data_IF_518694636251
#
_entry.id   IF_518694636251
#
_cell.length_a   1.000
_cell.length_b   1.000
_cell.length_c   1.000
_cell.angle_alpha   90.00
_cell.angle_beta   90.00
_cell.angle_gamma   90.00
#
_symmetry.space_group_name_H-M   'P 1'
#
loop_
_entity.id
_entity.type
_entity.pdbx_description
1 polymer ?
#
# COMPACT_ATOMS: atom_id res chain seq x y z
N UNK A 1 24.95 31.26 46.31
CA UNK A 1 23.68 31.78 46.84
C UNK A 1 23.19 32.18 45.48
N UNK A 2 22.30 31.68 44.61
CA UNK A 2 21.50 32.27 43.61
C UNK A 2 19.60 31.62 43.95
N UNK A 3 19.15 32.24 44.89
CA UNK A 3 17.55 32.17 45.48
C UNK A 3 16.68 32.23 43.82
N UNK A 4 16.13 31.33 43.08
CA UNK A 4 15.58 31.38 42.54
C UNK A 4 14.36 32.10 42.71
N UNK A 5 13.80 33.10 42.77
CA UNK A 5 12.01 33.12 43.33
C UNK A 5 11.33 32.98 42.01
N UNK A 6 10.23 32.22 42.40
CA UNK A 6 9.21 31.78 41.27
C UNK A 6 8.20 33.55 40.97
N UNK A 7 8.23 33.56 39.98
CA UNK A 7 7.10 34.75 39.26
C UNK A 7 5.98 34.72 39.98
N UNK A 8 5.37 35.63 40.38
CA UNK A 8 4.09 35.83 40.95
C UNK A 8 3.30 36.10 39.94
N UNK A 9 2.43 34.43 39.43
CA UNK A 9 1.08 34.83 39.03
C UNK A 9 -0.53 35.10 39.52
N UNK A 10 -0.80 35.85 38.29
CA UNK A 10 -2.53 36.73 38.56
C UNK A 10 -3.05 35.65 39.32
N UNK A 11 -4.00 35.96 40.62
CA UNK A 11 -4.62 35.10 41.08
C UNK A 11 -6.04 35.07 40.18
N UNK A 12 -5.79 35.15 39.18
CA UNK A 12 -7.09 35.16 38.27
C UNK A 12 -7.48 33.67 37.45
N UNK A 13 -8.37 33.33 37.63
CA UNK A 13 -8.79 31.94 36.77
C UNK A 13 -8.45 31.51 35.73
N UNK A 14 -7.97 30.40 35.22
CA UNK A 14 -7.87 30.73 33.99
C UNK A 14 -8.12 30.74 32.70
N UNK A 15 -8.15 31.55 31.93
CA UNK A 15 -9.21 31.84 30.42
C UNK A 15 -8.50 30.68 29.87
N UNK A 16 -9.36 29.95 29.12
CA UNK A 16 -9.11 29.17 27.89
C UNK A 16 -9.21 30.09 26.59
N UNK A 17 -7.93 30.41 26.55
CA UNK A 17 -7.49 31.28 25.08
C UNK A 17 -7.99 30.07 23.65
N UNK A 18 -8.50 30.55 22.61
CA UNK A 18 -8.34 29.80 21.43
C UNK A 18 -7.06 29.24 21.15
N UNK A 19 -7.02 28.24 20.52
CA UNK A 19 -5.33 27.49 20.13
C UNK A 19 -5.02 28.24 19.32
N UNK A 20 -3.82 28.79 19.34
CA UNK A 20 -3.15 29.35 17.91
C UNK A 20 -2.71 28.61 16.74
N UNK A 21 -2.68 29.46 15.79
CA UNK A 21 -2.71 29.38 14.45
C UNK A 21 -1.42 28.21 14.42
N UNK A 22 -1.31 26.79 13.95
CA UNK A 22 0.23 26.45 13.79
C UNK A 22 1.42 27.28 13.37
N UNK A 23 2.31 26.70 13.66
CA UNK A 23 3.85 27.42 13.03
C UNK A 23 4.28 27.32 11.47
N UNK A 24 3.80 26.14 11.31
CA UNK A 24 3.81 25.90 10.20
C UNK A 24 3.49 24.83 9.32
N UNK A 25 3.08 24.40 7.93
CA UNK A 25 2.20 23.53 7.54
C UNK A 25 3.21 21.60 7.78
N UNK A 26 3.83 21.98 8.73
CA UNK A 26 4.31 20.85 9.18
C UNK A 26 4.65 20.28 10.39
N UNK A 27 3.51 21.33 11.40
CA UNK A 27 2.70 21.17 12.21
C UNK A 27 1.50 20.68 12.35
N UNK A 28 0.66 20.52 11.44
CA UNK A 28 -0.64 20.26 10.80
C UNK A 28 -0.54 18.59 11.21
N UNK A 29 -1.72 18.38 12.15
CA UNK A 29 -1.74 16.78 12.86
C UNK A 29 -1.91 16.13 11.61
N UNK A 30 -0.99 14.99 11.33
CA UNK A 30 -1.16 13.80 10.09
C UNK A 30 -3.48 13.89 10.31
N UNK A 31 -4.27 13.19 9.41
CA UNK A 31 -5.11 12.77 9.81
C UNK A 31 -5.17 11.77 10.60
N UNK A 32 -6.03 11.17 11.39
CA UNK A 32 -5.88 10.21 12.11
C UNK A 32 -6.14 8.66 11.06
N UNK A 33 -4.89 7.92 11.57
CA UNK A 33 -5.00 6.23 10.75
C UNK A 33 -6.60 6.14 10.63
N UNK A 34 -7.24 5.65 9.58
CA UNK A 34 -7.99 4.65 9.55
C UNK A 34 -8.18 3.81 10.73
N UNK A 35 -9.24 3.61 11.30
CA UNK A 35 -9.47 2.26 12.40
C UNK A 35 -9.88 0.89 11.76
N UNK A 36 -9.07 0.47 11.46
CA UNK A 36 -9.16 -0.73 11.35
C UNK A 36 -10.05 -1.97 12.46
N UNK A 37 -10.90 -2.44 11.89
CA UNK A 37 -11.83 -3.64 13.17
C UNK A 37 -11.01 -4.66 12.82
N UNK A 38 -10.97 -5.17 14.66
CA UNK A 38 -9.90 -6.29 14.58
C UNK A 38 -9.87 -7.72 14.17
N UNK A 39 -11.34 -8.14 13.12
CA UNK A 39 -11.98 -9.01 12.56
C UNK A 39 -11.47 -8.65 10.90
N UNK A 40 -10.48 -7.49 10.55
CA UNK A 40 -10.16 -7.49 9.26
C UNK A 40 -9.35 -8.55 8.22
N UNK A 41 -9.99 -9.46 7.68
CA UNK A 41 -9.24 -9.88 6.57
C UNK A 41 -8.91 -9.18 5.72
N UNK A 42 -9.54 -8.16 4.94
CA UNK A 42 -8.45 -7.55 3.72
C UNK A 42 -10.11 -7.04 2.68
N UNK A 43 -9.86 -5.92 2.19
CA UNK A 43 -10.55 -5.51 1.24
C UNK A 43 -10.99 -6.50 -0.11
N UNK A 44 -12.20 -7.10 -0.06
CA UNK A 44 -12.53 -7.71 -1.63
C UNK A 44 -12.46 -6.75 -2.65
N UNK A 45 -11.32 -6.64 -3.94
CA UNK A 45 -11.48 -6.05 -5.09
C UNK A 45 -12.21 -6.93 -6.11
N UNK A 46 -13.27 -6.46 -6.94
CA UNK A 46 -13.95 -7.29 -7.92
C UNK A 46 -13.60 -6.72 -8.85
N UNK A 47 -13.45 -7.36 -10.22
CA UNK A 47 -12.97 -6.86 -11.74
C UNK A 47 -11.69 -6.10 -12.02
N UNK A 48 -10.94 -6.96 -10.53
CA UNK A 48 -9.59 -6.07 -10.84
C UNK A 48 -8.83 -5.87 -12.47
N UNK A 49 -8.22 -5.18 -12.76
CA UNK A 49 -7.41 -4.35 -13.72
C UNK A 49 -6.35 -4.54 -13.42
N UNK A 50 -5.14 -5.02 -14.04
CA UNK A 50 -3.28 -5.19 -14.07
C UNK A 50 -3.00 -4.64 -14.91
N UNK A 51 -2.89 -2.92 -14.37
CA UNK A 51 -1.47 -2.62 -15.24
C UNK A 51 -0.29 -3.21 -15.68
N UNK A 52 0.50 -3.85 -14.85
CA UNK A 52 1.03 -4.75 -15.09
C UNK A 52 1.33 -6.16 -13.86
N UNK A 53 2.63 -7.04 -14.23
CA UNK A 53 2.50 -7.92 -13.07
C UNK A 53 2.72 -7.58 -12.05
N UNK A 54 2.08 -8.08 -10.73
CA UNK A 54 1.78 -6.99 -9.54
C UNK A 54 1.59 -5.93 -8.93
N UNK A 55 0.61 -5.17 -10.08
CA UNK A 55 0.01 -4.19 -9.73
C UNK A 55 -1.49 -4.57 -9.90
N UNK A 56 -2.67 -4.00 -9.55
CA UNK A 56 -3.74 -4.03 -9.22
C UNK A 56 -4.80 -2.73 -8.87
N UNK A 57 -5.61 -2.51 -9.92
CA UNK A 57 -6.22 -1.72 -9.94
C UNK A 57 -8.50 -1.98 -9.24
N UNK A 58 -8.53 -1.75 -8.76
CA UNK A 58 -10.28 -2.07 -8.65
C UNK A 58 -10.55 -0.94 -7.08
N UNK A 59 -11.60 -0.28 -7.39
CA UNK A 59 -13.08 0.46 -6.41
C UNK A 59 -12.16 1.49 -5.83
N UNK A 60 -11.11 2.36 -7.08
CA UNK A 60 -10.31 3.05 -6.68
C UNK A 60 -9.40 3.10 -5.60
N UNK A 61 -8.77 1.64 -5.42
CA UNK A 61 -7.60 1.16 -5.14
C UNK A 61 -6.48 0.88 -6.42
N UNK A 62 -5.04 1.71 -5.90
CA UNK A 62 -3.87 1.14 -6.76
C UNK A 62 -3.14 0.54 -5.43
N UNK A 63 -2.95 -0.43 -5.91
CA UNK A 63 -2.20 -1.95 -5.33
C UNK A 63 -1.01 -2.50 -6.09
N UNK A 64 -0.05 -2.55 -5.52
CA UNK A 64 1.43 -3.29 -5.40
C UNK A 64 1.70 -4.33 -4.95
N UNK A 65 1.51 -6.03 -5.30
CA UNK A 65 1.63 -7.07 -4.46
C UNK A 65 3.16 -6.97 -3.80
N UNK A 66 2.60 -6.65 -2.60
CA UNK A 66 3.95 -7.18 -1.56
C UNK A 66 4.93 -7.99 -1.94
N UNK A 67 6.50 -8.23 -1.36
CA UNK A 67 7.18 -9.16 -1.31
C UNK A 67 7.52 -9.66 -2.56
N UNK A 68 7.15 -8.60 -3.73
CA UNK A 68 7.68 -9.15 -5.33
C UNK A 68 8.40 -8.02 -6.00
N UNK A 69 9.41 -8.16 -6.68
CA UNK A 69 9.63 -6.64 -7.67
C UNK A 69 8.50 -6.95 -9.16
N UNK A 70 8.13 -6.27 -9.01
CA UNK A 70 6.72 -6.02 -10.08
C UNK A 70 7.48 -5.63 -11.34
N UNK A 71 6.98 -6.66 -11.86
CA UNK A 71 7.64 -6.57 -13.77
C UNK A 71 6.86 -5.80 -14.46
N UNK A 72 7.27 -4.40 -14.55
CA UNK A 72 6.73 -3.59 -15.61
C UNK A 72 6.28 -3.97 -17.01
N UNK A 73 4.95 -3.18 -17.57
CA UNK A 73 4.58 -3.70 -18.73
C UNK A 73 5.37 -3.91 -20.19
N UNK A 74 6.48 -2.93 -19.65
CA UNK A 74 6.98 -2.65 -21.01
C UNK A 74 8.74 -3.38 -20.24
N UNK A 75 8.64 -3.91 -19.90
CA UNK A 75 9.96 -4.61 -19.28
C UNK A 75 10.54 -5.95 -20.66
N UNK A 76 11.40 -5.58 -20.83
CA UNK A 76 12.30 -6.86 -21.44
C UNK A 76 13.33 -7.56 -20.41
N UNK A 77 13.62 -8.95 -21.15
CA UNK A 77 14.03 -9.53 -19.88
C UNK A 77 15.10 -10.67 -20.59
N UNK A 78 16.46 -10.80 -20.37
CA UNK A 78 17.40 -11.41 -21.46
C UNK A 78 17.51 -12.86 -20.79
N UNK A 79 16.85 -14.39 -21.42
CA UNK A 79 17.67 -15.16 -21.05
C UNK A 79 18.27 -16.48 -22.01
N UNK A 80 19.93 -16.22 -21.44
CA UNK A 80 20.51 -17.35 -22.79
C UNK A 80 21.10 -16.49 -23.98
N UNK A 81 20.99 -15.28 -23.89
CA UNK A 81 21.38 -14.02 -24.66
C UNK A 81 20.16 -13.83 -25.59
N UNK A 82 18.87 -14.09 -25.18
CA UNK A 82 18.06 -13.97 -26.29
C UNK A 82 17.01 -12.88 -24.94
N UNK A 83 16.55 -12.34 -26.11
CA UNK A 83 15.50 -10.99 -25.25
C UNK A 83 14.30 -11.32 -26.12
N UNK A 84 13.56 -11.30 -24.64
CA UNK A 84 11.94 -11.08 -24.77
C UNK A 84 11.34 -10.33 -23.85
N UNK A 85 9.99 -10.10 -24.75
CA UNK A 85 8.95 -9.11 -23.60
C UNK A 85 8.63 -9.78 -22.64
N UNK A 86 9.29 -9.56 -21.53
CA UNK A 86 8.62 -10.58 -20.21
C UNK A 86 7.50 -9.84 -19.65
N UNK A 87 7.38 -8.36 -19.60
CA UNK A 87 6.37 -7.26 -19.07
C UNK A 87 5.05 -7.63 -19.66
N UNK A 88 4.95 -7.66 -20.61
CA UNK A 88 4.00 -7.73 -21.53
C UNK A 88 3.07 -9.70 -21.53
N UNK A 89 4.15 -10.92 -21.31
CA UNK A 89 3.80 -11.57 -21.28
C UNK A 89 3.31 -12.02 -19.88
N UNK A 90 4.30 -11.56 -18.56
CA UNK A 90 3.80 -11.74 -17.17
C UNK A 90 2.72 -10.69 -16.71
N UNK A 91 2.00 -9.70 -17.34
CA UNK A 91 0.80 -8.83 -17.44
C UNK A 91 -0.51 -9.93 -18.16
N UNK A 92 0.07 -10.76 -19.27
CA UNK A 92 -1.13 -11.53 -20.02
C UNK A 92 -1.22 -12.09 -19.65
N UNK A 93 -0.54 -13.10 -17.84
CA UNK A 93 -0.44 -13.99 -17.25
C UNK A 93 -1.43 -14.03 -15.98
N UNK A 94 -1.05 -12.53 -15.59
CA UNK A 94 -1.60 -11.99 -14.45
C UNK A 94 -2.73 -11.92 -14.87
N UNK A 95 -3.04 -11.00 -15.58
CA UNK A 95 -4.59 -10.80 -15.97
C UNK A 95 -5.69 -11.96 -16.11
N UNK A 96 -5.04 -13.01 -16.67
CA UNK A 96 -5.25 -14.19 -17.14
C UNK A 96 -5.94 -15.15 -15.31
N UNK A 97 -4.85 -14.64 -14.32
CA UNK A 97 -5.23 -15.03 -13.31
C UNK A 97 -5.99 -14.51 -12.26
N UNK A 98 -6.17 -13.53 -12.91
CA UNK A 98 -7.32 -12.47 -12.51
C UNK A 98 -8.66 -12.46 -12.79
N UNK A 99 -9.23 -13.17 -13.95
CA UNK A 99 -9.71 -13.10 -14.91
C UNK A 99 -11.02 -13.76 -14.32
N UNK A 100 -12.52 -13.16 -13.92
CA UNK A 100 -13.57 -13.48 -13.41
C UNK A 100 -13.60 -13.91 -11.88
N UNK A 101 -12.14 -13.63 -11.18
CA UNK A 101 -12.43 -13.95 -9.82
C UNK A 101 -11.87 -12.28 -8.91
N UNK A 102 -12.10 -12.33 -7.61
CA UNK A 102 -11.95 -11.59 -7.02
C UNK A 102 -10.63 -11.24 -5.88
N UNK A 103 -10.37 -10.49 -5.96
CA UNK A 103 -8.87 -10.53 -5.29
C UNK A 103 -9.09 -9.88 -3.78
N UNK A 104 -8.54 -10.36 -2.34
CA UNK A 104 -8.96 -10.15 -1.26
C UNK A 104 -7.78 -9.32 -0.80
N UNK A 105 -7.23 -7.94 -0.91
CA UNK A 105 -5.98 -7.61 -0.46
C UNK A 105 -5.85 -6.87 0.84
N UNK A 106 -4.73 -6.96 1.69
CA UNK A 106 -4.70 -6.02 2.84
C UNK A 106 -4.70 -4.96 2.84
N UNK A 107 -5.61 -3.78 2.30
CA UNK A 107 -5.79 -2.84 2.32
C UNK A 107 -6.89 -2.17 3.33
N UNK A 108 -6.87 -0.93 3.64
CA UNK A 108 -7.75 -0.87 4.09
C UNK A 108 -9.30 -0.22 3.87
N UNK A 109 -10.52 -0.34 4.71
CA UNK A 109 -11.72 -0.51 4.19
C UNK A 109 -11.90 0.36 2.94
N UNK A 110 -11.82 1.68 3.22
CA UNK A 110 -11.29 3.11 2.45
C UNK A 110 -10.47 3.12 1.38
N UNK A 111 -10.64 3.32 -0.10
CA UNK A 111 -9.69 3.57 -0.68
C UNK A 111 -9.21 4.93 -0.94
N UNK A 112 -7.79 4.99 -1.45
CA UNK A 112 -7.28 5.93 -1.35
C UNK A 112 -6.09 5.57 -2.94
N UNK A 113 -6.29 6.84 -3.16
CA UNK A 113 -5.62 7.22 -4.78
C UNK A 113 -3.58 7.11 -4.68
N UNK A 114 -3.13 6.73 -3.88
CA UNK A 114 -1.95 6.25 -3.32
C UNK A 114 -1.63 4.71 -4.03
N UNK A 115 -0.97 4.50 -4.09
CA UNK A 115 0.00 3.31 -4.52
C UNK A 115 0.34 2.34 -3.72
N UNK A 116 -0.59 1.42 -2.96
CA UNK A 116 -0.90 0.27 -1.56
C UNK A 116 0.27 -0.76 -1.73
N UNK A 117 1.62 -0.98 -0.79
CA UNK A 117 2.35 -2.22 -1.07
C UNK A 117 1.28 -2.89 -0.28
N UNK A 118 0.64 -4.20 -0.53
CA UNK A 118 -0.14 -5.24 0.31
C UNK A 118 -0.13 -6.49 -0.07
N UNK A 119 -0.53 -7.82 0.58
CA UNK A 119 -0.31 -8.97 0.60
C UNK A 119 -2.15 -8.86 0.04
N UNK A 120 -2.35 -9.77 -1.26
CA UNK A 120 -3.37 -10.18 -1.87
C UNK A 120 -3.60 -11.35 -2.24
N UNK A 121 -4.52 -12.19 -1.79
CA UNK A 121 -4.99 -13.69 -1.98
C UNK A 121 -6.14 -13.69 -2.46
N UNK A 122 -6.30 -14.90 -3.83
CA UNK A 122 -7.52 -15.23 -4.41
C UNK A 122 -8.11 -17.08 -3.94
N UNK A 123 -8.75 -16.71 -2.92
CA UNK A 123 -9.50 -18.16 -2.28
C UNK A 123 -8.00 -18.37 -1.36
N UNK A 124 -7.56 -18.99 -1.59
CA UNK A 124 -6.33 -19.95 -0.71
C UNK A 124 -4.79 -19.85 -1.26
N UNK A 125 -5.10 -18.95 -2.46
CA UNK A 125 -3.82 -18.87 -3.47
C UNK A 125 -3.47 -17.46 -3.21
N UNK A 126 -2.00 -17.20 -2.82
CA UNK A 126 -1.18 -16.17 -2.64
C UNK A 126 -0.79 -15.93 -3.46
N UNK A 127 -0.59 -14.47 -4.24
CA UNK A 127 -1.07 -14.07 -5.74
C UNK A 127 0.75 -13.91 -5.88
N UNK A 128 1.40 -12.73 -4.59
CA UNK A 128 2.82 -13.03 -4.78
C UNK A 128 3.51 -14.18 -5.43
N UNK A 129 3.43 -15.20 -4.58
CA UNK A 129 4.02 -16.30 -4.48
C UNK A 129 3.37 -17.13 -5.75
N UNK A 130 2.33 -17.23 -6.13
CA UNK A 130 2.01 -17.18 -7.77
C UNK A 130 2.65 -16.78 -8.72
N UNK A 131 2.73 -15.66 -9.03
CA UNK A 131 3.74 -14.64 -9.79
C UNK A 131 5.16 -14.97 -9.72
N UNK A 132 6.11 -15.40 -8.55
CA UNK A 132 7.28 -16.30 -8.51
C UNK A 132 7.41 -17.37 -8.81
N UNK A 133 6.34 -18.38 -8.50
CA UNK A 133 6.60 -19.56 -8.53
C UNK A 133 6.20 -19.75 -10.21
N UNK A 134 5.70 -19.15 -11.36
CA UNK A 134 5.42 -19.47 -12.23
C UNK A 134 6.42 -18.56 -13.14
N UNK A 135 7.46 -17.43 -12.52
CA UNK A 135 8.23 -16.72 -13.17
C UNK A 135 7.30 -15.37 -13.98
N UNK A 136 6.36 -15.26 -13.07
CA UNK A 136 6.08 -13.95 -13.43
C UNK A 136 6.44 -12.38 -13.00
N UNK A 137 6.97 -12.68 -11.54
CA UNK A 137 8.17 -11.98 -11.09
C UNK A 137 9.18 -12.45 -10.04
N UNK A 138 9.64 -11.70 -9.75
CA UNK A 138 11.18 -11.65 -9.05
C UNK A 138 10.45 -11.67 -7.34
N UNK A 139 11.18 -12.44 -6.18
CA UNK A 139 11.14 -12.26 -4.80
C UNK A 139 11.56 -11.11 -4.72
N UNK A 140 11.37 -10.13 -3.96
CA UNK A 140 11.78 -9.22 -3.38
C UNK A 140 12.45 -9.61 -2.10
N UNK A 141 13.42 -9.03 -1.34
CA UNK A 141 14.01 -9.59 -0.26
C UNK A 141 13.14 -9.77 1.18
N UNK A 142 12.88 -11.11 1.67
CA UNK A 142 12.01 -11.58 2.24
C UNK A 142 10.79 -11.99 1.71
N UNK A 143 10.60 -11.90 0.66
CA UNK A 143 9.65 -12.42 -0.15
C UNK A 143 9.08 -13.55 0.00
N UNK A 144 8.09 -14.07 -0.45
CA UNK A 144 7.82 -15.69 -0.93
C UNK A 144 8.14 -16.26 -2.08
#
# INVERSE_FOLDING_TARGET
>A
PDVITPPEMPAGEPERVEPRAPLSKLALAVPPKPKMPDDWHGTKLFQPVAPAAGLIEAKGYSVAISGIDVVGQDETCTTDGKSWPCGVRARTAFRSLLRGRAVVCLVPPEGGRDLIAAECRIGKQDVGQWLVENGWARAAKGGP
#
